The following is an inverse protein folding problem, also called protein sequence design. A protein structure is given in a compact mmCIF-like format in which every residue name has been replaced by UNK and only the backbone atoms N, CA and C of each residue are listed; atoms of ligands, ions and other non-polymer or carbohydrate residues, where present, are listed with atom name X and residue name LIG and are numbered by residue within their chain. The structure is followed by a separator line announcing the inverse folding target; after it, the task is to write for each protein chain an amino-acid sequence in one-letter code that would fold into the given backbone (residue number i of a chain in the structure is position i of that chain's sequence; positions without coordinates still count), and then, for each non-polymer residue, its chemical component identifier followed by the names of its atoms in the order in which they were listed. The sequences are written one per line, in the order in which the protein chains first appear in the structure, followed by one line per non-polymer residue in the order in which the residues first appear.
data_IF_066009373019
#
_entry.id   IF_066009373019
#
_cell.length_a   1.000
_cell.length_b   1.000
_cell.length_c   1.000
_cell.angle_alpha   90.00
_cell.angle_beta   90.00
_cell.angle_gamma   90.00
#
_symmetry.space_group_name_H-M   'P 1'
#
loop_
_entity.id
_entity.type
_entity.pdbx_description
1 polymer ?
#
# COMPACT_ATOMS: atom_id res chain seq x y z
N UNK A 1 -9.55 -6.95 -15.86
CA UNK A 1 -9.15 -6.31 -14.54
C UNK A 1 -7.87 -6.10 -14.68
N UNK A 2 -7.67 -4.61 -14.02
CA UNK A 2 -6.65 -4.03 -14.54
C UNK A 2 -5.30 -4.00 -13.53
N UNK A 3 -5.56 -4.73 -12.49
CA UNK A 3 -4.50 -4.88 -11.40
C UNK A 3 -4.18 -6.40 -11.39
N UNK A 4 -5.16 -7.29 -10.80
CA UNK A 4 -5.29 -9.22 -10.55
C UNK A 4 -4.15 -9.23 -9.64
N UNK A 5 -3.93 -7.89 -8.53
CA UNK A 5 -3.11 -8.27 -7.61
C UNK A 5 -3.17 -9.54 -6.41
N UNK A 6 -4.44 -10.11 -6.18
CA UNK A 6 -5.29 -10.66 -5.12
C UNK A 6 -6.65 -11.18 -6.26
N UNK A 7 -7.08 -12.59 -5.47
CA UNK A 7 -7.99 -12.92 -5.78
C UNK A 7 -8.98 -13.03 -4.30
N UNK A 8 -10.07 -12.74 -4.39
CA UNK A 8 -10.99 -12.61 -3.01
C UNK A 8 -11.79 -13.59 -3.11
N UNK A 9 -12.15 -15.18 -2.54
CA UNK A 9 -13.35 -15.68 -2.39
C UNK A 9 -14.30 -15.51 -2.66
N UNK A 10 -15.01 -16.51 -3.12
CA UNK A 10 -16.41 -16.55 -3.72
C UNK A 10 -17.38 -16.00 -2.60
N UNK A 11 -17.16 -16.48 -1.66
CA UNK A 11 -18.06 -16.25 -0.27
C UNK A 11 -18.49 -14.85 0.00
N UNK A 12 -16.94 -14.15 -0.63
CA UNK A 12 -16.96 -12.27 0.08
C UNK A 12 -17.13 -11.37 -1.47
N UNK A 13 -17.87 -12.33 -1.81
CA UNK A 13 -17.60 -11.63 -3.99
C UNK A 13 -19.11 -11.85 -4.37
N UNK A 14 -19.60 -10.77 -4.86
CA UNK A 14 -20.91 -11.21 -6.32
C UNK A 14 -20.30 -11.10 -7.13
N UNK A 15 -21.27 -12.00 -7.99
CA UNK A 15 -20.63 -11.89 -9.61
C UNK A 15 -21.61 -11.15 -10.13
N UNK A 16 -21.46 -10.80 -11.46
CA UNK A 16 -22.23 -10.42 -12.39
C UNK A 16 -23.55 -11.46 -13.13
N UNK A 17 -24.76 -11.87 -13.44
CA UNK A 17 -25.80 -12.67 -13.90
C UNK A 17 -25.09 -12.38 -15.77
N UNK A 18 -24.22 -11.28 -15.93
CA UNK A 18 -24.46 -11.28 -17.46
C UNK A 18 -22.44 -11.80 -17.40
N UNK A 19 -21.92 -11.10 -16.61
CA UNK A 19 -20.21 -10.90 -17.01
C UNK A 19 -19.62 -12.18 -15.73
N UNK A 20 -19.26 -13.53 -16.18
CA UNK A 20 -18.99 -14.91 -14.94
C UNK A 20 -17.71 -14.38 -14.36
N UNK A 21 -17.01 -13.98 -15.16
CA UNK A 21 -15.28 -13.76 -14.52
C UNK A 21 -15.67 -12.31 -13.77
N UNK A 22 -16.66 -11.14 -13.85
CA UNK A 22 -16.45 -10.41 -12.67
C UNK A 22 -17.31 -10.64 -11.15
N UNK A 23 -16.07 -10.10 -10.70
CA UNK A 23 -16.39 -10.88 -8.78
C UNK A 23 -16.24 -9.17 -8.76
N UNK A 24 -17.03 -9.04 -7.74
CA UNK A 24 -17.39 -7.25 -6.59
C UNK A 24 -16.91 -7.63 -5.37
N UNK A 25 -15.72 -6.68 -4.96
CA UNK A 25 -15.25 -7.14 -3.45
C UNK A 25 -16.81 -6.00 -2.83
N UNK A 26 -17.99 -6.68 -2.32
CA UNK A 26 -19.19 -6.23 -1.82
C UNK A 26 -18.40 -5.98 -0.39
N UNK A 27 -17.65 -6.85 0.25
CA UNK A 27 -17.42 -6.60 2.04
C UNK A 27 -17.05 -5.36 1.95
N UNK A 28 -15.45 -4.54 1.15
CA UNK A 28 -14.59 -3.65 1.31
C UNK A 28 -15.39 -2.52 0.52
N UNK A 29 -16.58 -2.57 -0.20
CA UNK A 29 -17.03 -1.57 -0.71
C UNK A 29 -17.85 -1.18 0.38
N UNK A 30 -18.79 -2.06 1.24
CA UNK A 30 -19.60 -2.06 2.07
C UNK A 30 -19.17 -1.25 3.59
N UNK A 31 -17.92 -1.96 4.02
CA UNK A 31 -16.92 -1.01 5.05
C UNK A 31 -17.02 0.13 4.81
N UNK A 32 -15.99 0.65 3.43
CA UNK A 32 -16.06 1.97 2.71
C UNK A 32 -17.14 2.82 2.87
N UNK A 33 -18.04 2.21 2.57
CA UNK A 33 -19.79 2.86 2.45
C UNK A 33 -20.50 2.91 4.39
N UNK A 34 -20.00 2.35 5.08
CA UNK A 34 -20.33 2.42 6.47
C UNK A 34 -19.58 3.03 6.97
N UNK A 35 -18.35 3.88 6.91
CA UNK A 35 -17.72 4.76 6.81
C UNK A 35 -18.24 6.27 7.21
N UNK A 36 -19.13 5.94 6.06
CA UNK A 36 -20.29 7.46 6.26
C UNK A 36 -20.81 7.95 7.52
N UNK A 37 -21.52 6.17 7.96
CA UNK A 37 -22.27 6.27 8.76
C UNK A 37 -22.08 6.35 9.90
N UNK A 38 -20.90 5.67 10.44
CA UNK A 38 -19.79 5.89 11.82
C UNK A 38 -19.83 7.29 11.86
N UNK A 39 -18.91 7.94 10.91
CA UNK A 39 -18.26 9.57 10.76
C UNK A 39 -20.44 10.31 11.10
N UNK A 40 -21.27 9.88 10.20
CA UNK A 40 -22.57 10.81 10.54
C UNK A 40 -22.72 10.66 12.40
N UNK A 41 -22.61 9.77 12.85
CA UNK A 41 -22.94 9.35 14.67
C UNK A 41 -22.54 10.00 15.34
N UNK A 42 -21.01 10.08 14.51
CA UNK A 42 -19.92 11.02 15.79
C UNK A 42 -20.38 12.04 15.64
N UNK A 43 -20.44 13.07 14.52
CA UNK A 43 -21.31 14.47 13.88
C UNK A 43 -22.54 14.57 14.99
N UNK A 44 -23.67 13.79 15.00
CA UNK A 44 -24.56 13.70 15.48
C UNK A 44 -24.52 13.98 17.15
N UNK A 45 -23.25 12.86 17.67
CA UNK A 45 -23.33 13.12 18.85
C UNK A 45 -22.87 14.22 19.59
N UNK A 46 -22.02 14.72 18.84
CA UNK A 46 -20.72 15.89 19.14
C UNK A 46 -22.30 17.09 19.15
N UNK A 47 -23.40 17.31 18.04
CA UNK A 47 -24.32 18.40 18.23
C UNK A 47 -25.00 18.28 19.69
N UNK A 48 -25.20 16.82 19.62
CA UNK A 48 -26.19 16.40 21.10
C UNK A 48 -26.09 17.28 21.83
N UNK A 49 -24.58 17.33 22.04
CA UNK A 49 -23.79 17.44 23.31
C UNK A 49 -23.46 19.18 23.34
N UNK A 50 -23.54 19.98 22.27
CA UNK A 50 -23.36 21.24 21.98
C UNK A 50 -24.22 21.93 22.89
N UNK A 51 -23.99 22.73 23.93
CA UNK A 51 -24.29 23.63 24.89
C UNK A 51 -25.22 23.40 25.77
N UNK A 52 -25.37 22.16 26.40
CA UNK A 52 -26.83 22.00 26.97
C UNK A 52 -25.99 22.44 28.54
N UNK A 53 -27.19 22.39 29.13
CA UNK A 53 -26.72 23.36 31.10
C UNK A 53 -26.71 21.47 31.69
N UNK A 54 -26.25 21.92 32.57
CA UNK A 54 -26.15 21.10 33.48
C UNK A 54 -27.67 21.01 34.27
N UNK A 55 -27.54 19.62 35.17
CA UNK A 55 -27.15 18.54 34.74
C UNK A 55 -27.78 17.83 33.92
N UNK A 56 -28.67 16.48 34.34
CA UNK A 56 -29.44 16.23 32.88
C UNK A 56 -30.37 16.25 32.41
N UNK A 57 -30.10 16.66 30.88
CA UNK A 57 -31.30 16.94 29.87
C UNK A 57 -31.79 15.82 29.29
N UNK A 58 -33.36 15.77 28.91
CA UNK A 58 -33.73 14.82 28.37
C UNK A 58 -33.21 14.38 27.08
N UNK A 59 -32.37 15.67 26.01
CA UNK A 59 -31.91 15.30 24.98
C UNK A 59 -31.18 13.77 24.80
N UNK A 60 -30.28 13.49 25.99
CA UNK A 60 -29.52 12.81 25.86
C UNK A 60 -29.82 11.02 25.97
N UNK A 61 -31.45 11.01 25.48
CA UNK A 61 -31.98 9.98 25.32
C UNK A 61 -31.20 9.64 23.85
N UNK A 62 -30.88 10.29 23.16
CA UNK A 62 -30.79 10.20 21.63
C UNK A 62 -29.11 9.97 21.98
N UNK A 63 -28.37 9.63 22.33
CA UNK A 63 -27.03 8.96 23.22
C UNK A 63 -26.87 7.39 22.52
N UNK A 64 -28.20 6.77 22.82
CA UNK A 64 -28.34 5.15 22.50
C UNK A 64 -28.18 4.66 21.08
N UNK A 65 -29.17 5.27 20.38
CA UNK A 65 -29.14 4.92 18.80
C UNK A 65 -28.16 4.92 18.13
N UNK A 66 -27.27 5.74 17.89
CA UNK A 66 -26.09 6.52 17.26
C UNK A 66 -24.77 5.49 17.80
N UNK A 67 -24.53 5.05 18.89
CA UNK A 67 -23.55 4.38 19.46
C UNK A 67 -24.29 3.04 19.45
N UNK A 68 -24.85 1.91 19.54
CA UNK A 68 -25.97 1.14 19.45
C UNK A 68 -25.40 0.43 18.15
N UNK A 69 -25.83 1.57 17.06
CA UNK A 69 -25.52 0.97 15.40
C UNK A 69 -24.24 1.04 15.07
N UNK A 70 -23.21 2.28 15.58
CA UNK A 70 -21.65 2.32 15.53
C UNK A 70 -21.12 0.73 16.29
N UNK A 71 -21.79 0.02 17.44
CA UNK A 71 -20.83 -0.93 18.08
C UNK A 71 -20.91 -2.06 16.50
N UNK A 72 -22.54 -1.80 16.14
CA UNK A 72 -22.80 -3.11 15.64
C UNK A 72 -22.45 -2.91 14.13
N UNK A 73 -22.67 -1.78 13.91
CA UNK A 73 -21.41 -1.78 12.32
C UNK A 73 -19.93 -2.39 12.44
N UNK A 74 -19.37 -1.85 13.56
CA UNK A 74 -17.62 -2.10 13.79
C UNK A 74 -17.52 -3.69 13.84
N UNK A 75 -18.12 -4.18 14.58
CA UNK A 75 -18.34 -5.81 15.44
C UNK A 75 -18.64 -6.29 13.74
N UNK A 76 -19.73 -6.40 13.13
CA UNK A 76 -19.95 -7.29 11.95
C UNK A 76 -18.44 -6.75 10.86
N UNK A 77 -18.38 -5.61 10.64
CA UNK A 77 -17.52 -4.72 9.69
C UNK A 77 -15.90 -5.87 9.75
N UNK A 78 -15.35 -5.90 11.03
CA UNK A 78 -14.50 -6.58 11.67
C UNK A 78 -14.50 -7.75 11.54
N UNK A 79 -15.49 -8.80 12.03
CA UNK A 79 -15.75 -9.93 11.87
C UNK A 79 -15.58 -10.63 10.47
N UNK A 80 -16.36 -9.85 9.41
CA UNK A 80 -16.55 -10.24 7.89
C UNK A 80 -15.27 -10.22 7.22
N UNK A 81 -14.43 -8.82 7.60
CA UNK A 81 -12.95 -8.50 7.35
C UNK A 81 -12.16 -9.80 7.43
N UNK A 82 -12.34 -10.17 8.81
CA UNK A 82 -11.09 -11.37 9.50
C UNK A 82 -10.90 -12.54 8.43
N UNK A 83 -12.42 -12.51 8.35
CA UNK A 83 -12.75 -13.93 7.49
C UNK A 83 -12.21 -14.02 5.97
N UNK A 84 -12.89 -12.68 5.53
CA UNK A 84 -12.62 -12.10 4.72
C UNK A 84 -10.69 -12.13 4.27
N UNK A 85 -10.05 -11.79 4.73
CA UNK A 85 -8.44 -11.67 4.84
C UNK A 85 -7.69 -13.25 4.70
N UNK A 86 -8.14 -14.18 5.39
CA UNK A 86 -8.33 -15.78 4.85
C UNK A 86 -8.66 -16.34 3.67
N UNK A 87 -9.58 -15.40 3.40
CA UNK A 87 -9.68 -15.79 1.79
C UNK A 87 -9.01 -15.27 1.16
N UNK A 88 -7.99 -14.74 1.05
CA UNK A 88 -7.15 -13.81 -0.15
C UNK A 88 -5.98 -14.43 -0.80
N UNK A 89 -5.92 -14.87 -1.80
CA UNK A 89 -5.47 -15.48 -2.76
C UNK A 89 -4.01 -14.34 -3.19
N UNK A 90 -2.93 -14.38 -2.82
CA UNK A 90 -2.34 -13.40 -3.81
C UNK A 90 -1.78 -13.61 -4.76
N UNK A 91 -1.68 -13.43 -5.98
CA UNK A 91 -1.12 -13.28 -7.31
C UNK A 91 0.33 -13.12 -7.77
N UNK A 92 1.66 -13.73 -7.29
CA UNK A 92 2.93 -12.91 -6.74
C UNK A 92 3.59 -12.51 -8.13
N UNK A 93 3.22 -13.26 -9.27
CA UNK A 93 3.95 -12.77 -10.82
C UNK A 93 3.26 -12.00 -10.97
N UNK A 94 2.12 -11.32 -10.96
CA UNK A 94 1.22 -10.25 -11.10
C UNK A 94 1.57 -9.09 -10.85
N UNK A 95 2.03 -8.97 -9.37
CA UNK A 95 2.54 -8.07 -8.50
C UNK A 95 4.46 -7.85 -9.02
N UNK A 96 5.12 -8.83 -9.03
CA UNK A 96 6.17 -8.82 -9.54
C UNK A 96 6.11 -8.02 -11.26
N UNK A 97 5.86 -8.59 -11.80
CA UNK A 97 5.27 -7.78 -13.20
C UNK A 97 4.67 -6.05 -13.06
N UNK A 98 4.28 -5.96 -12.00
CA UNK A 98 3.62 -4.36 -11.72
C UNK A 98 4.66 -3.62 -11.16
N UNK A 99 5.30 -4.39 -10.29
CA UNK A 99 6.67 -3.50 -9.73
C UNK A 99 7.58 -3.14 -10.49
N UNK A 100 8.00 -4.17 -11.63
CA UNK A 100 9.07 -4.05 -12.74
C UNK A 100 8.47 -2.68 -13.44
N UNK A 101 6.85 -2.56 -13.41
CA UNK A 101 6.90 -1.79 -14.70
C UNK A 101 6.99 0.18 -13.67
N UNK A 102 7.79 0.95 -14.27
CA UNK A 102 7.57 2.53 -13.86
C UNK A 102 8.56 2.98 -13.47
N UNK A 103 10.00 2.13 -13.47
CA UNK A 103 11.37 2.42 -13.10
C UNK A 103 11.77 2.59 -11.55
N UNK A 104 10.86 2.06 -10.97
CA UNK A 104 10.60 2.19 -9.25
C UNK A 104 11.62 2.38 -8.57
N UNK A 105 13.05 1.55 -9.31
CA UNK A 105 14.44 1.49 -8.46
C UNK A 105 15.41 2.90 -9.54
N UNK A 106 14.33 3.68 -9.87
CA UNK A 106 15.25 5.00 -10.33
C UNK A 106 15.49 5.51 -8.83
N UNK A 107 14.46 5.36 -7.69
CA UNK A 107 15.21 6.22 -6.73
C UNK A 107 16.39 5.42 -6.04
N UNK A 108 16.86 4.18 -6.21
CA UNK A 108 17.50 3.31 -5.68
C UNK A 108 19.20 3.70 -6.39
N UNK A 109 18.93 3.91 -7.71
CA UNK A 109 19.98 4.50 -8.80
C UNK A 109 20.74 6.08 -8.58
N UNK A 110 19.63 6.95 -7.69
CA UNK A 110 19.95 8.60 -6.93
C UNK A 110 20.47 7.69 -5.75
N UNK A 111 20.20 7.18 -4.95
CA UNK A 111 20.84 6.63 -3.20
C UNK A 111 22.05 6.05 -3.91
N UNK A 112 22.23 5.40 -4.57
CA UNK A 112 23.41 4.81 -5.09
C UNK A 112 24.69 5.60 -5.65
N UNK A 113 24.00 6.83 -6.90
CA UNK A 113 25.32 7.80 -6.63
C UNK A 113 25.43 8.71 -5.71
N UNK A 114 24.29 9.13 -4.09
CA UNK A 114 24.69 9.70 -3.46
C UNK A 114 25.73 9.51 -2.72
N UNK A 115 25.60 8.12 -2.41
CA UNK A 115 26.65 7.12 -1.41
C UNK A 115 27.96 6.84 -2.37
N UNK A 116 28.22 7.33 -3.65
CA UNK A 116 29.61 7.47 -4.38
C UNK A 116 29.94 8.80 -4.27
N UNK A 117 29.29 9.44 -3.72
CA UNK A 117 29.55 11.20 -3.32
C UNK A 117 29.30 12.08 -4.00
N UNK A 118 28.08 11.84 -4.92
CA UNK A 118 27.82 12.68 -5.69
C UNK A 118 26.11 13.37 -5.05
N UNK A 119 25.95 14.87 -5.06
CA UNK A 119 25.30 15.81 -4.53
C UNK A 119 23.78 15.11 -4.63
N UNK A 120 22.88 14.95 -3.94
CA UNK A 120 21.57 14.12 -4.23
C UNK A 120 20.87 15.40 -5.36
N UNK A 121 20.87 16.04 -5.71
CA UNK A 121 20.35 16.93 -6.91
C UNK A 121 20.66 16.80 -8.05
N UNK A 122 22.32 16.62 -7.97
CA UNK A 122 22.59 16.14 -9.01
C UNK A 122 22.64 14.50 -9.51
N UNK A 123 22.74 13.60 -8.82
CA UNK A 123 21.95 12.36 -8.61
C UNK A 123 20.81 12.54 -9.21
N UNK A 124 19.58 13.16 -8.62
CA UNK A 124 18.52 12.91 -8.67
C UNK A 124 18.08 13.17 -10.76
N UNK A 125 18.71 14.65 -10.89
CA UNK A 125 19.22 14.83 -12.52
C UNK A 125 19.77 14.16 -13.70
N UNK A 126 20.85 13.45 -12.93
CA UNK A 126 21.62 12.14 -13.59
C UNK A 126 20.82 11.13 -13.87
N UNK A 127 19.59 10.26 -12.81
CA UNK A 127 18.66 9.46 -12.77
C UNK A 127 17.60 9.70 -13.71
N UNK A 128 17.24 11.36 -13.75
CA UNK A 128 15.98 11.33 -15.11
C UNK A 128 16.43 11.47 -15.95
N UNK A 129 18.12 11.34 -16.47
CA UNK A 129 17.80 11.48 -17.85
C UNK A 129 17.97 10.10 -18.41
N UNK A 130 18.28 9.15 -17.33
CA UNK A 130 19.00 7.78 -17.21
C UNK A 130 17.27 7.11 -17.58
N UNK A 131 16.39 7.40 -16.99
CA UNK A 131 15.16 7.11 -17.03
C UNK A 131 14.68 7.69 -18.15
N UNK A 132 14.62 8.84 -18.70
CA UNK A 132 14.07 9.17 -19.92
C UNK A 132 14.61 8.32 -21.02
N UNK A 133 16.23 8.29 -21.01
CA UNK A 133 16.78 7.04 -22.67
C UNK A 133 16.18 5.84 -22.03
N UNK A 134 15.95 5.36 -20.56
CA UNK A 134 15.69 3.28 -21.13
C UNK A 134 14.17 3.95 -21.20
N UNK A 135 13.03 4.60 -21.04
CA UNK A 135 11.37 5.14 -21.88
C UNK A 135 12.25 5.55 -23.47
N UNK A 136 12.66 5.71 -24.21
CA UNK A 136 13.20 6.02 -25.22
C UNK A 136 13.80 5.31 -26.64
N UNK A 137 14.28 3.81 -24.91
CA UNK A 137 14.76 2.47 -25.88
C UNK A 137 13.51 1.29 -25.33
N UNK A 138 12.51 2.00 -24.78
CA UNK A 138 11.22 1.18 -24.07
C UNK A 138 12.02 -0.59 -23.48
N UNK A 139 12.92 0.07 -22.07
CA UNK A 139 13.42 -0.85 -21.58
C UNK A 139 13.67 -0.58 -20.34
N UNK A 140 14.03 -1.62 -19.19
CA UNK A 140 13.87 -0.89 -18.14
C UNK A 140 15.13 -0.08 -17.70
N UNK A 141 15.48 0.59 -16.44
CA UNK A 141 16.63 0.69 -16.39
C UNK A 141 17.82 0.04 -16.24
N UNK A 142 17.61 -1.56 -15.63
CA UNK A 142 18.54 -2.57 -15.33
C UNK A 142 18.88 -3.12 -16.75
N UNK A 143 18.08 -3.17 -17.62
CA UNK A 143 18.69 -3.47 -18.63
C UNK A 143 19.07 -2.22 -20.04
N UNK A 144 19.38 -1.32 -19.39
CA UNK A 144 20.81 -0.23 -20.03
C UNK A 144 21.85 -1.09 -19.82
N UNK A 145 22.95 -0.81 -20.95
CA UNK A 145 24.08 -1.06 -20.86
C UNK A 145 25.29 -0.55 -20.01
N UNK A 146 26.20 -0.94 -19.18
CA UNK A 146 26.90 -0.15 -18.09
C UNK A 146 27.60 0.91 -19.18
N UNK A 147 28.02 0.59 -20.38
CA UNK A 147 28.55 1.58 -21.02
C UNK A 147 27.39 3.41 -21.05
N UNK A 148 26.25 2.37 -21.65
CA UNK A 148 25.25 3.86 -21.37
C UNK A 148 25.30 4.64 -20.41
N UNK A 149 25.09 3.71 -19.10
CA UNK A 149 25.00 4.29 -17.77
C UNK A 149 26.06 4.97 -17.38
N UNK A 150 27.47 4.67 -17.44
CA UNK A 150 28.33 5.15 -17.45
C UNK A 150 28.53 6.77 -18.02
N UNK A 151 28.01 6.64 -19.29
CA UNK A 151 27.32 8.10 -20.11
C UNK A 151 26.80 9.43 -19.46
N UNK A 152 26.38 8.94 -18.11
CA UNK A 152 25.20 9.91 -17.23
C UNK A 152 26.39 9.85 -16.37
N UNK A 153 27.12 9.12 -15.90
CA UNK A 153 28.20 9.41 -14.63
C UNK A 153 28.82 8.19 -14.41
N UNK A 154 30.44 8.57 -14.67
CA UNK A 154 31.40 7.59 -14.83
C UNK A 154 31.83 6.61 -13.66
N UNK A 155 31.13 7.17 -12.37
CA UNK A 155 31.14 6.63 -11.00
C UNK A 155 30.58 5.25 -10.89
N UNK A 156 29.33 5.32 -11.84
CA UNK A 156 28.68 3.72 -12.36
C UNK A 156 29.70 2.50 -12.63
N UNK A 157 29.48 1.50 -11.85
CA UNK A 157 30.24 0.47 -12.03
C UNK A 157 29.30 -0.82 -11.93
N UNK A 158 29.72 -2.02 -12.04
CA UNK A 158 28.58 -3.09 -12.69
C UNK A 158 27.51 -3.50 -11.33
N UNK A 159 28.40 -2.94 -9.81
CA UNK A 159 27.64 -3.47 -8.73
C UNK A 159 26.58 -2.41 -9.03
N UNK A 160 25.47 -1.04 -9.87
CA UNK A 160 24.30 -0.69 -10.20
C UNK A 160 23.74 -1.81 -10.41
N UNK A 161 23.76 -2.89 -10.94
CA UNK A 161 22.68 -3.96 -11.44
C UNK A 161 22.03 -4.36 -10.06
N UNK A 162 22.34 -4.50 -9.20
CA UNK A 162 22.46 -5.33 -7.66
C UNK A 162 21.40 -4.54 -7.26
N UNK A 163 21.66 -2.92 -7.43
CA UNK A 163 20.69 -1.75 -6.65
C UNK A 163 19.28 -1.82 -7.52
N UNK A 164 19.56 -1.74 -9.27
CA UNK A 164 18.59 -1.91 -9.66
C UNK A 164 17.48 -3.06 -9.51
N UNK A 165 18.12 -4.20 -9.08
CA UNK A 165 16.95 -5.31 -8.87
C UNK A 165 16.33 -4.75 -7.67
N UNK A 166 14.86 -5.76 -8.09
CA UNK A 166 13.98 -5.43 -7.44
C UNK A 166 13.84 -5.82 -6.11
N UNK A 167 14.65 -7.08 -5.55
CA UNK A 167 15.53 -7.73 -4.58
C UNK A 167 16.47 -6.78 -3.99
N UNK A 168 17.51 -6.22 -4.93
CA UNK A 168 18.25 -5.36 -4.27
C UNK A 168 17.73 -3.77 -3.51
N UNK A 169 16.88 -3.58 -4.28
CA UNK A 169 16.33 -2.36 -3.37
C UNK A 169 15.27 -2.81 -2.15
N UNK A 170 14.82 -3.96 -2.16
CA UNK A 170 13.74 -4.41 -1.27
C UNK A 170 14.90 -4.40 0.37
N UNK A 171 16.02 -5.41 -0.26
CA UNK A 171 17.09 -5.50 0.32
C UNK A 171 17.58 -4.31 0.97
N UNK A 172 17.92 -3.31 0.71
CA UNK A 172 18.64 -1.45 0.76
C UNK A 172 17.81 -0.75 2.12
N UNK A 173 16.10 -1.21 1.65
CA UNK A 173 15.43 -0.41 2.93
C UNK A 173 15.96 -1.58 4.18
N UNK A 174 16.83 -1.81 4.55
CA UNK A 174 17.36 -3.25 5.82
C UNK A 174 17.29 -1.96 7.27
N UNK A 175 16.22 -1.18 7.51
CA UNK A 175 15.92 -0.02 8.28
C UNK A 175 14.50 -0.42 9.61
N UNK A 176 14.47 -0.08 10.88
CA UNK A 176 13.58 -0.35 11.45
C UNK A 176 12.12 0.43 10.65
N UNK A 177 11.50 -0.57 10.46
CA UNK A 177 10.03 -0.51 9.72
C UNK A 177 10.10 -0.27 7.93
N UNK A 178 11.37 -0.62 7.56
CA UNK A 178 11.78 -1.20 6.26
C UNK A 178 11.12 -2.03 5.63
N UNK A 179 10.96 -1.85 4.21
CA UNK A 179 10.76 -2.91 3.48
C UNK A 179 11.41 -4.20 3.41
N UNK A 180 12.52 -3.90 3.66
CA UNK A 180 13.66 -5.48 3.54
C UNK A 180 12.96 -6.86 4.02
N UNK A 181 13.13 -8.09 3.57
CA UNK A 181 12.65 -9.14 4.09
C UNK A 181 13.07 -9.68 5.71
N UNK A 182 14.56 -9.47 5.87
CA UNK A 182 14.51 -9.40 6.94
C UNK A 182 13.69 -8.01 8.27
N UNK A 183 13.30 -7.11 7.98
CA UNK A 183 12.73 -6.95 8.84
C UNK A 183 11.17 -6.84 8.72
N UNK A 184 10.62 -7.03 8.00
CA UNK A 184 9.00 -7.37 8.03
C UNK A 184 8.81 -9.16 8.10
N UNK A 185 10.18 -10.12 8.39
CA UNK A 185 9.88 -11.44 9.34
C UNK A 185 9.95 -10.70 10.88
N UNK A 186 11.01 -10.10 11.07
CA UNK A 186 11.54 -9.68 12.55
C UNK A 186 9.85 -8.48 13.04
N UNK A 187 9.17 -7.80 11.95
CA UNK A 187 7.91 -7.00 12.55
C UNK A 187 6.86 -8.14 12.86
N UNK A 188 6.87 -8.95 12.21
CA UNK A 188 5.54 -9.92 12.10
C UNK A 188 5.68 -11.12 13.75
N UNK A 189 7.15 -11.62 13.85
CA UNK A 189 7.14 -12.09 14.99
C UNK A 189 6.61 -11.00 15.87
N UNK A 190 7.49 -9.64 16.34
CA UNK A 190 6.76 -8.57 17.18
C UNK A 190 5.39 -8.53 17.19
N UNK A 191 4.59 -8.61 16.26
CA UNK A 191 3.08 -8.37 16.05
C UNK A 191 2.58 -9.56 16.43
N UNK A 192 2.97 -10.59 16.27
CA UNK A 192 2.76 -12.52 16.73
C UNK A 192 2.95 -12.50 18.86
N UNK A 193 3.72 -11.31 19.31
CA UNK A 193 4.17 -11.43 20.62
C UNK A 193 3.01 -10.49 21.06
N UNK A 194 2.87 -9.84 20.60
CA UNK A 194 2.20 -8.63 20.91
C UNK A 194 0.75 -8.85 21.34
N UNK A 195 0.09 -10.14 20.31
CA UNK A 195 -1.15 -10.29 20.29
C UNK A 195 -1.45 -11.75 20.95
N UNK A 196 -0.20 -12.46 21.44
CA UNK A 196 -0.02 -13.56 22.16
C UNK A 196 -0.68 -13.04 23.75
#
# INVERSE_FOLDING_TARGET
QNFGFIQIADRFTTGSSIMPQKKNPDVPELARGKTGRVVGHLMGLITLMKGQPLAYNKDNQEDKEPLFDTVDTLKDTLRIFAEMIEGITVRPEAMEAAALRGYATATDLADYLVKKGLPFRDAHETVAHAVKAAISHKVDLSELPLAVLQEFNPSIEKDVYDVLSLRGSLNARNILGGTAPAQVRAQIARHRARLA
#
